data_IF_891483557065
#
_entry.id   IF_891483557065
#
_cell.length_a   1.000
_cell.length_b   1.000
_cell.length_c   1.000
_cell.angle_alpha   90.00
_cell.angle_beta   90.00
_cell.angle_gamma   90.00
#
_symmetry.space_group_name_H-M   'P 1'
#
loop_
_entity.id
_entity.type
_entity.pdbx_description
1 polymer ?
#
# COMPACT_ATOMS: atom_id res chain seq x y z
N UNK A 1 22.38 -24.41 -8.93
CA UNK A 1 21.34 -23.81 -9.41
C UNK A 1 21.88 -23.28 -10.36
N UNK A 2 20.85 -23.38 -11.78
CA UNK A 2 21.00 -22.65 -12.47
C UNK A 2 20.67 -21.31 -12.57
N UNK A 3 21.17 -20.32 -12.96
CA UNK A 3 21.20 -19.13 -12.90
C UNK A 3 20.09 -18.59 -14.29
N UNK A 4 19.06 -17.82 -13.83
CA UNK A 4 17.67 -17.85 -14.71
C UNK A 4 18.26 -15.71 -15.14
N UNK A 5 19.07 -15.29 -14.31
CA UNK A 5 18.91 -13.83 -14.29
C UNK A 5 20.74 -13.03 -14.55
N UNK A 6 20.74 -12.72 -16.06
CA UNK A 6 21.92 -12.34 -16.29
C UNK A 6 22.08 -11.30 -15.71
N UNK A 7 21.32 -9.76 -15.18
CA UNK A 7 21.85 -9.01 -13.92
C UNK A 7 22.07 -9.60 -13.16
N UNK A 8 22.29 -10.48 -12.72
CA UNK A 8 23.03 -10.71 -10.95
C UNK A 8 24.23 -11.46 -11.52
N UNK A 9 24.27 -11.90 -12.88
CA UNK A 9 25.74 -12.28 -13.24
C UNK A 9 26.94 -11.10 -13.84
N UNK A 10 26.47 -9.96 -14.41
CA UNK A 10 26.79 -9.03 -14.70
C UNK A 10 28.00 -8.19 -13.06
N UNK A 11 29.02 -8.43 -13.41
CA UNK A 11 29.99 -7.97 -12.53
C UNK A 11 29.33 -8.01 -10.88
N UNK A 12 29.86 -8.69 -10.29
CA UNK A 12 29.87 -8.83 -8.81
C UNK A 12 30.34 -7.93 -7.99
N UNK A 13 29.40 -7.12 -7.63
CA UNK A 13 29.54 -5.90 -7.25
C UNK A 13 29.98 -4.01 -7.41
N UNK A 14 29.36 -4.14 -9.00
CA UNK A 14 29.63 -2.37 -9.71
C UNK A 14 28.39 -2.10 -9.23
N UNK A 15 27.17 -2.87 -10.05
CA UNK A 15 26.05 -1.75 -10.40
C UNK A 15 25.02 -1.41 -8.65
N UNK A 16 24.57 0.05 -8.57
CA UNK A 16 23.36 0.20 -8.07
C UNK A 16 22.65 0.07 -7.78
N UNK A 17 21.90 -0.18 -6.84
CA UNK A 17 20.26 -0.86 -6.58
C UNK A 17 19.49 -0.08 -7.81
N UNK A 18 19.87 0.77 -8.05
CA UNK A 18 19.12 1.18 -9.39
C UNK A 18 18.81 0.49 -10.70
N UNK A 19 20.19 0.17 -10.88
CA UNK A 19 20.72 -0.48 -11.98
C UNK A 19 20.14 -1.82 -12.01
N UNK A 20 20.19 -2.78 -10.83
CA UNK A 20 20.12 -3.91 -10.75
C UNK A 20 18.42 -4.01 -10.80
N UNK A 21 17.57 -3.06 -10.24
CA UNK A 21 16.34 -2.88 -10.28
C UNK A 21 15.34 -3.41 -11.33
N UNK A 22 16.36 -1.52 -12.42
CA UNK A 22 15.80 -2.06 -13.90
C UNK A 22 16.30 -3.32 -14.57
N UNK A 23 17.58 -3.64 -14.51
CA UNK A 23 17.94 -5.11 -15.11
C UNK A 23 16.75 -6.13 -14.83
N UNK A 24 16.65 -6.32 -13.92
CA UNK A 24 16.08 -7.40 -13.32
C UNK A 24 14.23 -7.26 -13.69
N UNK A 25 13.93 -5.91 -13.86
CA UNK A 25 12.46 -5.82 -14.53
C UNK A 25 12.29 -5.72 -15.55
N UNK A 26 13.51 -5.32 -16.71
CA UNK A 26 14.09 -5.94 -18.54
C UNK A 26 14.00 -7.70 -18.44
N UNK A 27 14.54 -7.71 -17.50
CA UNK A 27 14.84 -9.29 -17.66
C UNK A 27 13.04 -10.53 -17.75
N UNK A 28 12.42 -9.76 -16.31
CA UNK A 28 11.33 -10.75 -15.74
C UNK A 28 10.18 -11.02 -17.33
N UNK A 29 9.73 -11.92 -17.28
CA UNK A 29 8.24 -12.74 -17.78
C UNK A 29 7.39 -11.39 -17.19
N UNK A 30 7.14 -11.28 -15.97
CA UNK A 30 6.36 -11.16 -15.38
C UNK A 30 6.43 -10.80 -13.88
N UNK A 31 5.81 -9.54 -13.70
CA UNK A 31 6.26 -8.37 -12.20
C UNK A 31 4.98 -8.46 -11.34
N UNK A 32 4.78 -9.14 -10.04
CA UNK A 32 4.02 -8.81 -9.18
C UNK A 32 4.85 -7.96 -7.82
N UNK A 33 4.17 -6.90 -7.84
CA UNK A 33 4.44 -5.73 -7.13
C UNK A 33 3.41 -5.86 -6.22
N UNK A 34 4.25 -5.71 -4.97
CA UNK A 34 3.70 -5.52 -3.39
C UNK A 34 4.04 -4.30 -2.37
N UNK A 35 3.42 -3.31 -2.37
CA UNK A 35 3.68 -2.18 -2.31
C UNK A 35 2.94 -1.79 -0.62
N UNK A 36 3.69 -1.22 0.44
CA UNK A 36 3.25 -0.70 1.58
C UNK A 36 3.80 0.66 2.09
N UNK A 37 3.30 0.68 3.04
CA UNK A 37 3.42 1.99 3.79
C UNK A 37 4.88 3.13 3.71
N UNK A 38 6.25 2.07 3.42
CA UNK A 38 7.45 2.20 2.91
C UNK A 38 7.88 2.91 2.03
N UNK A 39 6.54 3.04 1.08
CA UNK A 39 6.60 3.54 -0.28
C UNK A 39 5.63 5.20 -0.50
N UNK A 40 4.98 5.19 0.33
CA UNK A 40 4.28 6.65 0.42
C UNK A 40 5.19 7.36 1.11
N UNK A 41 5.92 6.81 2.27
CA UNK A 41 6.40 7.32 3.15
C UNK A 41 7.89 7.95 2.81
N UNK A 42 8.37 7.52 1.59
CA UNK A 42 9.64 7.62 0.79
C UNK A 42 9.09 8.94 -0.08
N UNK A 43 8.14 9.29 -0.42
CA UNK A 43 7.38 10.34 -1.21
C UNK A 43 7.34 11.35 0.10
N UNK A 44 7.72 11.02 1.44
CA UNK A 44 6.76 12.36 1.85
C UNK A 44 5.72 12.12 3.00
N UNK A 45 4.68 11.14 2.55
CA UNK A 45 3.45 10.61 3.33
C UNK A 45 3.43 9.86 4.41
N UNK A 46 4.53 10.44 5.29
CA UNK A 46 4.49 9.98 6.54
C UNK A 46 3.52 10.07 7.96
N UNK A 47 3.47 8.46 8.29
CA UNK A 47 2.60 8.58 9.36
C UNK A 47 3.29 9.10 11.06
N UNK A 48 4.38 9.31 10.77
CA UNK A 48 4.67 9.84 12.27
C UNK A 48 5.87 10.88 12.10
N UNK A 49 6.00 11.85 13.05
CA UNK A 49 6.86 12.83 13.02
C UNK A 49 5.32 14.32 12.61
N UNK A 50 6.16 15.49 11.96
CA UNK A 50 5.99 16.66 11.81
C UNK A 50 4.87 16.84 11.02
N UNK A 51 4.66 15.47 9.97
CA UNK A 51 3.44 15.65 9.56
C UNK A 51 1.96 15.10 10.26
N UNK A 52 1.87 14.14 11.18
CA UNK A 52 1.18 14.01 12.57
C UNK A 52 1.20 14.77 13.25
N UNK A 53 1.95 15.39 13.88
CA UNK A 53 2.25 16.52 14.97
C UNK A 53 1.29 18.17 14.80
N UNK A 54 1.42 17.92 13.71
CA UNK A 54 0.96 19.34 13.23
C UNK A 54 -0.36 18.97 12.34
N UNK A 55 -0.92 18.31 12.25
CA UNK A 55 -2.15 17.87 11.74
C UNK A 55 -3.11 17.79 12.74
N UNK A 56 -2.67 16.67 13.70
CA UNK A 56 -3.50 16.54 14.83
C UNK A 56 -2.73 16.59 16.38
N UNK A 57 -2.77 17.69 16.59
CA UNK A 57 -2.04 18.61 17.93
C UNK A 57 -3.23 18.36 19.03
N UNK A 58 -4.31 18.41 19.02
CA UNK A 58 -5.40 18.85 19.32
C UNK A 58 -5.95 16.82 20.50
N UNK A 59 -5.51 15.90 19.23
CA UNK A 59 -5.89 14.71 19.83
C UNK A 59 -4.10 14.04 20.20
N UNK A 60 -3.30 14.19 19.73
CA UNK A 60 -2.32 14.00 20.55
C UNK A 60 -1.74 14.75 21.41
N UNK A 61 -2.32 15.82 22.34
CA UNK A 61 -2.40 16.22 23.57
C UNK A 61 -3.41 15.20 24.20
N UNK A 62 -4.55 15.13 24.09
CA UNK A 62 -5.57 14.21 24.69
C UNK A 62 -5.35 12.95 24.79
N UNK A 63 -4.94 12.19 23.93
CA UNK A 63 -4.58 11.09 23.86
C UNK A 63 -3.01 10.31 23.98
N UNK A 64 -1.77 11.00 23.75
CA UNK A 64 -0.69 11.16 23.95
C UNK A 64 -0.53 9.82 22.81
N UNK A 65 -0.85 10.09 21.79
CA UNK A 65 -0.81 9.17 20.49
C UNK A 65 0.60 9.40 20.13
N UNK A 66 1.07 8.34 19.10
CA UNK A 66 2.56 8.42 19.41
C UNK A 66 2.77 8.46 17.26
N UNK A 67 2.00 7.83 16.41
CA UNK A 67 1.86 7.84 15.14
C UNK A 67 0.37 7.54 14.85
N UNK A 68 0.10 8.40 13.65
CA UNK A 68 -1.09 8.15 12.62
C UNK A 68 -1.54 7.05 12.68
N UNK A 69 -1.06 6.24 12.34
CA UNK A 69 -1.43 4.15 12.09
C UNK A 69 -2.00 3.83 13.19
N UNK A 70 -1.51 4.25 14.78
CA UNK A 70 -1.85 4.23 15.99
C UNK A 70 -3.30 5.01 16.11
N UNK A 71 -3.36 5.81 16.02
CA UNK A 71 -4.20 7.31 16.17
C UNK A 71 -5.42 6.58 15.01
N UNK A 72 -5.62 6.31 13.45
CA UNK A 72 -6.44 5.62 12.86
C UNK A 72 -7.13 4.71 13.37
N UNK A 73 -6.57 3.63 14.11
CA UNK A 73 -7.33 2.44 14.99
C UNK A 73 -7.74 2.41 15.84
N UNK A 74 -7.32 4.17 16.73
CA UNK A 74 -7.73 4.07 18.22
C UNK A 74 -9.61 4.17 18.36
N UNK A 75 -9.44 3.39 19.57
CA UNK A 75 -10.93 3.54 20.04
C UNK A 75 -11.42 4.46 20.58
N UNK A 76 -12.01 5.01 20.00
CA UNK A 76 -12.03 7.03 20.58
C UNK A 76 -13.48 7.09 21.03
N UNK A 77 -13.84 8.01 22.55
CA UNK A 77 -14.84 7.74 23.37
C UNK A 77 -15.78 8.26 22.38
N UNK A 78 -16.47 8.45 21.38
CA UNK A 78 -17.70 8.35 20.66
C UNK A 78 -18.00 8.37 19.20
N UNK A 79 -18.38 8.46 18.88
CA UNK A 79 -18.18 7.94 17.54
C UNK A 79 -18.16 9.22 16.23
N UNK A 80 -18.75 10.73 17.21
CA UNK A 80 -18.65 11.65 16.75
C UNK A 80 -16.93 12.36 17.18
N UNK A 81 -16.43 11.79 17.97
CA UNK A 81 -14.63 12.23 17.73
C UNK A 81 -14.16 11.25 16.59
N UNK A 82 -14.61 10.06 17.04
CA UNK A 82 -14.03 8.91 15.52
C UNK A 82 -14.32 9.41 14.05
N UNK A 83 -15.49 10.34 13.86
CA UNK A 83 -15.41 10.75 12.60
C UNK A 83 -14.68 12.45 12.98
N UNK A 84 -14.23 12.81 13.84
CA UNK A 84 -13.56 14.21 13.95
C UNK A 84 -12.54 14.01 13.59
N UNK A 85 -11.62 12.72 14.30
CA UNK A 85 -10.37 12.31 13.54
C UNK A 85 -10.43 12.05 12.14
N UNK A 86 -11.13 10.93 11.88
CA UNK A 86 -11.22 9.91 10.53
C UNK A 86 -11.24 11.21 9.37
N UNK A 87 -12.17 12.61 9.54
CA UNK A 87 -12.57 13.09 8.60
C UNK A 87 -10.77 14.23 8.29
N UNK A 88 -10.16 14.52 8.82
CA UNK A 88 -9.34 14.63 8.89
C UNK A 88 -8.35 13.78 8.32
N UNK A 89 -8.52 12.93 8.76
CA UNK A 89 -7.11 11.84 8.47
C UNK A 89 -7.72 11.22 6.73
N UNK A 90 -8.39 11.29 6.51
CA UNK A 90 -9.02 11.00 5.17
C UNK A 90 -8.60 12.45 4.06
N UNK A 91 -8.96 13.88 4.72
CA UNK A 91 -8.82 14.51 3.83
C UNK A 91 -6.59 14.41 3.56
N UNK A 92 -6.40 14.65 4.35
CA UNK A 92 -4.54 14.48 4.94
C UNK A 92 -4.42 13.28 3.90
N UNK A 93 -4.98 12.32 3.73
CA UNK A 93 -4.25 10.85 3.83
C UNK A 93 -4.65 10.54 1.85
N UNK A 94 -6.32 10.80 1.77
CA UNK A 94 -6.81 10.50 0.41
C UNK A 94 -7.52 11.90 -0.51
N UNK A 95 -8.08 12.90 0.08
CA UNK A 95 -8.46 13.52 -0.68
C UNK A 95 -7.33 14.63 -1.46
N UNK A 96 -6.62 14.99 -0.42
CA UNK A 96 -6.16 16.19 -0.30
C UNK A 96 -4.17 15.68 -0.90
N UNK A 97 -3.96 15.09 -0.44
CA UNK A 97 -2.83 14.26 -0.54
C UNK A 97 -2.32 14.27 -2.32
N UNK A 98 -0.82 14.61 -2.51
CA UNK A 98 -0.67 15.36 -3.84
C UNK A 98 0.10 14.33 -4.37
N UNK A 99 0.26 13.91 -5.64
CA UNK A 99 1.23 12.83 -6.08
C UNK A 99 3.03 12.56 -5.87
N UNK A 100 2.89 11.43 -5.47
CA UNK A 100 3.96 10.92 -5.12
C UNK A 100 4.91 10.85 -6.17
N UNK A 101 6.75 11.19 -6.49
CA UNK A 101 6.86 11.21 -7.56
C UNK A 101 7.65 9.91 -7.47
N UNK A 102 7.80 8.77 -6.94
CA UNK A 102 7.91 7.43 -6.55
C UNK A 102 7.23 6.62 -7.29
N UNK A 103 5.59 7.02 -7.27
CA UNK A 103 4.88 6.24 -8.09
C UNK A 103 4.58 6.58 -9.01
N UNK A 104 5.53 7.74 -9.91
CA UNK A 104 4.99 8.24 -11.31
C UNK A 104 6.29 7.92 -12.02
N UNK A 105 7.05 7.57 -11.22
CA UNK A 105 8.47 6.71 -11.82
C UNK A 105 8.28 5.40 -11.79
N UNK A 106 8.01 4.90 -10.73
CA UNK A 106 7.16 3.31 -10.73
C UNK A 106 6.43 2.88 -12.12
N UNK A 107 5.50 3.97 -12.13
CA UNK A 107 4.27 3.67 -12.83
C UNK A 107 4.85 3.50 -14.81
N UNK A 108 5.78 4.55 -15.15
CA UNK A 108 6.47 4.85 -16.34
C UNK A 108 7.73 3.28 -16.47
N UNK A 109 7.93 2.90 -15.24
CA UNK A 109 8.77 1.79 -15.34
C UNK A 109 8.09 0.58 -16.00
N UNK A 110 6.88 0.34 -14.98
CA UNK A 110 5.95 -0.55 -15.44
C UNK A 110 5.56 -0.76 -16.76
N UNK A 111 4.90 0.43 -17.59
CA UNK A 111 4.18 0.59 -18.70
C UNK A 111 4.94 -0.47 -19.93
N UNK A 112 4.25 -1.12 -20.39
CA UNK A 112 4.18 -1.92 -21.87
C UNK A 112 4.68 -3.54 -21.48
N UNK A 113 4.84 -3.73 -19.92
CA UNK A 113 4.89 -4.93 -18.93
C UNK A 113 3.88 -5.45 -18.62
N UNK A 114 3.91 -7.06 -18.25
CA UNK A 114 3.17 -7.87 -17.51
C UNK A 114 3.29 -7.51 -16.34
N UNK A 115 2.60 -7.24 -15.59
CA UNK A 115 2.58 -6.75 -14.21
C UNK A 115 1.00 -6.75 -13.69
N UNK A 116 1.56 -6.79 -12.32
CA UNK A 116 -0.18 -6.97 -11.60
C UNK A 116 0.53 -5.96 -9.51
N UNK A 117 -0.62 -5.42 -9.43
CA UNK A 117 0.13 -4.74 -8.03
C UNK A 117 -1.00 -5.43 -6.70
N UNK A 118 -0.25 -5.59 -5.64
CA UNK A 118 -1.40 -5.64 -4.16
C UNK A 118 -0.66 -4.49 -3.34
N UNK A 119 -1.33 -3.93 -3.11
CA UNK A 119 -1.01 -3.17 -1.83
C UNK A 119 -1.75 -2.84 -0.60
N UNK A 120 -1.14 -3.13 0.84
CA UNK A 120 -1.64 -2.17 1.79
C UNK A 120 -2.01 -1.11 2.45
N UNK A 121 -1.79 -0.04 1.32
CA UNK A 121 -2.09 1.12 1.16
C UNK A 121 -3.46 1.11 1.53
N UNK A 122 -3.86 2.22 1.56
CA UNK A 122 -5.31 2.78 1.63
C UNK A 122 -5.08 4.43 1.19
N UNK A 123 -4.25 5.39 0.71
CA UNK A 123 -4.07 6.27 0.66
C UNK A 123 -4.35 5.98 -0.85
N UNK A 124 -4.60 7.52 -1.46
CA UNK A 124 -4.92 7.84 -2.91
C UNK A 124 -3.89 7.62 -4.21
N UNK A 125 -2.28 7.14 -3.26
CA UNK A 125 -1.10 7.66 -4.40
C UNK A 125 -1.61 6.62 -5.62
N UNK A 126 -2.18 5.74 -5.83
CA UNK A 126 -2.39 5.32 -7.07
C UNK A 126 -3.25 5.76 -7.99
N UNK A 127 -4.55 6.55 -7.57
CA UNK A 127 -5.49 7.68 -7.99
C UNK A 127 -4.41 8.94 -8.78
N UNK A 128 -4.03 9.13 -7.81
CA UNK A 128 -3.70 10.69 -8.24
C UNK A 128 -2.39 10.58 -9.32
N UNK A 129 -1.85 9.42 -9.03
CA UNK A 129 -0.63 8.94 -10.40
C UNK A 129 -1.12 8.44 -11.63
N UNK A 130 -2.36 8.58 -11.89
CA UNK A 130 -2.95 8.17 -12.78
C UNK A 130 -2.63 5.97 -13.36
N UNK A 131 -2.82 5.45 -12.12
CA UNK A 131 -2.40 4.32 -12.74
C UNK A 131 -4.04 3.74 -13.11
N UNK A 132 -3.73 2.70 -13.90
CA UNK A 132 -4.61 1.66 -14.40
C UNK A 132 -5.09 0.68 -12.89
N UNK A 133 -6.63 0.70 -12.66
CA UNK A 133 -7.32 0.28 -11.25
C UNK A 133 -7.46 -1.40 -11.42
N UNK A 134 -7.11 -1.58 -13.13
CA UNK A 134 -7.77 -3.46 -13.18
C UNK A 134 -6.19 -3.65 -12.70
N UNK A 135 -4.89 -3.00 -12.49
CA UNK A 135 -3.72 -3.73 -12.25
C UNK A 135 -3.65 -3.47 -10.58
N UNK A 136 -4.91 -3.13 -9.73
CA UNK A 136 -3.97 -2.65 -8.45
C UNK A 136 -4.99 -3.41 -7.74
N UNK A 137 -4.77 -4.19 -6.58
CA UNK A 137 -5.34 -4.35 -5.60
C UNK A 137 -5.36 -3.90 -4.47
N UNK A 138 -6.41 -2.94 -3.74
CA UNK A 138 -6.73 -2.85 -2.45
C UNK A 138 -7.03 -3.96 -1.32
N UNK A 139 -6.04 -4.68 -1.05
CA UNK A 139 -6.40 -5.64 -0.13
C UNK A 139 -6.71 -5.30 1.81
N UNK A 140 -6.67 -4.14 1.62
CA UNK A 140 -6.94 -3.25 2.92
C UNK A 140 -7.70 -2.38 2.98
N UNK A 141 -8.48 -2.20 2.19
CA UNK A 141 -9.58 -1.33 1.95
C UNK A 141 -9.03 0.01 1.32
N UNK A 142 -10.00 1.50 1.18
CA UNK A 142 -9.33 2.59 1.15
C UNK A 142 -10.11 3.28 2.19
N UNK A 143 -9.18 4.86 2.36
CA UNK A 143 -9.89 5.68 3.39
C UNK A 143 -11.05 6.53 2.54
N UNK A 144 -10.56 6.33 1.71
CA UNK A 144 -12.24 7.40 0.71
C UNK A 144 -13.35 6.34 0.49
N UNK A 145 -13.06 5.07 1.20
CA UNK A 145 -14.51 4.08 1.37
C UNK A 145 -14.93 4.06 2.90
N UNK A 146 -16.41 4.08 2.83
CA UNK A 146 -17.10 3.36 4.25
C UNK A 146 -17.53 2.00 3.92
N UNK A 147 -17.65 1.85 5.00
CA UNK A 147 -18.30 0.26 5.72
C UNK A 147 -19.00 0.32 6.75
N UNK A 148 -20.23 -0.44 6.93
CA UNK A 148 -21.28 -1.01 7.85
C UNK A 148 -20.59 -0.90 8.89
N UNK A 149 -20.55 -0.30 10.14
CA UNK A 149 -19.40 -0.75 11.54
C UNK A 149 -20.09 -2.50 11.97
N UNK A 150 -20.86 -2.53 11.80
CA UNK A 150 -21.81 -3.94 12.27
C UNK A 150 -21.26 -5.01 11.32
N UNK A 151 -21.00 -4.58 10.00
CA UNK A 151 -20.58 -5.18 8.62
C UNK A 151 -22.19 -5.86 8.23
N UNK A 152 -23.31 -5.57 8.77
CA UNK A 152 -24.44 -6.45 8.03
C UNK A 152 -24.51 -6.84 6.73
N UNK A 153 -23.75 -6.52 5.94
CA UNK A 153 -24.19 -6.81 4.29
C UNK A 153 -22.55 -5.89 3.54
N UNK A 154 -22.05 -6.36 2.45
CA UNK A 154 -21.40 -6.78 1.40
C UNK A 154 -21.32 -5.54 0.68
N UNK A 155 -21.04 -4.20 0.96
CA UNK A 155 -21.12 -3.12 0.36
C UNK A 155 -20.73 -1.75 0.77
N UNK A 156 -19.17 -0.91 -0.38
CA UNK A 156 -18.95 0.13 0.26
C UNK A 156 -19.70 1.31 0.05
N UNK A 157 -19.42 2.37 0.70
CA UNK A 157 -20.02 3.59 0.35
C UNK A 157 -19.22 4.90 0.75
N UNK A 158 -19.14 6.17 -0.16
CA UNK A 158 -18.60 7.01 -0.01
C UNK A 158 -19.06 9.00 -0.76
N UNK A 159 -18.57 9.38 0.57
CA UNK A 159 -19.01 10.91 0.18
C UNK A 159 -18.13 11.88 0.49
N UNK A 160 -17.24 12.37 -0.57
CA UNK A 160 -16.30 13.56 -0.38
C UNK A 160 -16.85 14.64 0.29
N UNK A 161 -18.04 14.83 0.43
CA UNK A 161 -18.90 16.13 0.54
C UNK A 161 -18.94 16.15 2.15
N UNK A 162 -19.59 15.10 2.32
CA UNK A 162 -20.07 15.05 4.53
C UNK A 162 -18.47 15.16 4.97
N UNK A 163 -17.82 14.46 4.56
CA UNK A 163 -15.92 14.85 4.63
C UNK A 163 -15.47 16.16 5.04
N UNK A 164 -16.05 16.98 4.21
CA UNK A 164 -15.57 18.32 4.07
C UNK A 164 -16.12 18.72 5.05
N UNK A 165 -17.63 18.69 5.16
CA UNK A 165 -18.58 19.64 6.11
C UNK A 165 -17.87 18.78 7.43
N UNK A 166 -17.70 17.84 7.75
CA UNK A 166 -17.22 17.02 8.56
C UNK A 166 -15.64 17.81 9.81
N UNK A 167 -14.69 18.15 8.80
CA UNK A 167 -13.32 19.01 9.09
C UNK A 167 -13.90 20.35 9.00
N UNK A 168 -15.26 20.88 8.33
CA UNK A 168 -15.68 23.06 8.89
C UNK A 168 -15.79 22.64 9.93
N UNK A 169 -16.99 21.79 10.45
CA UNK A 169 -17.75 22.02 11.26
C UNK A 169 -17.58 21.55 12.73
N UNK A 170 -16.48 20.27 12.90
CA UNK A 170 -15.82 20.08 13.92
C UNK A 170 -15.23 20.92 15.31
N UNK A 171 -15.97 20.80 15.64
CA UNK A 171 -15.13 21.65 17.20
C UNK A 171 -14.84 20.53 18.55
N UNK A 172 -13.87 21.20 19.56
CA UNK A 172 -13.15 20.71 20.08
C UNK A 172 -13.35 18.78 20.16
N UNK A 173 -12.61 18.25 19.44
CA UNK A 173 -12.77 16.63 18.42
C UNK A 173 -13.77 16.53 18.32
N UNK A 174 -15.15 16.77 17.94
CA UNK A 174 -16.07 16.48 17.96
C UNK A 174 -17.27 16.85 16.54
N UNK A 175 -17.56 15.80 15.54
CA UNK A 175 -18.44 16.08 14.54
C UNK A 175 -20.03 16.46 15.30
N UNK A 176 -20.78 17.43 14.36
CA UNK A 176 -22.00 17.22 14.73
C UNK A 176 -22.45 15.86 14.73
N UNK A 177 -23.62 15.51 15.76
CA UNK A 177 -23.97 14.03 15.85
C UNK A 177 -24.85 13.85 14.49
N UNK A 178 -25.53 15.16 13.80
CA UNK A 178 -26.10 14.98 12.45
C UNK A 178 -25.35 14.64 11.39
N UNK A 179 -23.96 15.03 11.38
CA UNK A 179 -23.45 14.50 10.24
C UNK A 179 -22.63 13.24 10.46
N UNK A 180 -22.68 12.45 11.46
CA UNK A 180 -22.69 11.24 11.14
C UNK A 180 -23.43 10.03 10.15
N UNK A 181 -22.59 9.46 9.42
CA UNK A 181 -23.32 9.04 8.61
C UNK A 181 -23.83 7.65 9.10
N UNK A 182 -24.94 7.02 8.67
CA UNK A 182 -25.66 5.59 8.96
C UNK A 182 -26.33 4.74 7.98
N UNK A 183 -25.70 3.34 8.40
CA UNK A 183 -25.84 2.55 7.20
C UNK A 183 -27.39 2.56 7.05
N UNK A 184 -27.39 2.20 5.81
CA UNK A 184 -29.25 2.54 4.92
C UNK A 184 -29.34 1.24 5.98
N UNK A 185 -29.44 -0.06 5.54
CA UNK A 185 -29.94 -1.24 6.10
C UNK A 185 -30.05 -1.48 7.51
N UNK A 186 -29.33 -1.22 8.56
CA UNK A 186 -29.48 -1.25 9.80
C UNK A 186 -29.05 -0.77 10.61
N UNK A 187 -29.68 1.26 9.98
CA UNK A 187 -29.11 2.09 10.76
C UNK A 187 -28.15 2.26 11.85
N UNK A 188 -27.03 1.41 11.88
CA UNK A 188 -25.86 2.00 12.47
C UNK A 188 -24.93 3.10 11.92
N UNK A 189 -23.74 3.28 12.79
CA UNK A 189 -22.93 4.06 11.76
C UNK A 189 -22.05 3.58 11.05
N UNK A 190 -21.69 4.00 9.78
CA UNK A 190 -20.73 3.77 9.36
C UNK A 190 -19.39 4.46 9.94
N UNK A 191 -18.21 3.63 9.59
CA UNK A 191 -16.83 3.74 9.72
C UNK A 191 -16.09 3.43 8.54
N UNK A 192 -14.76 3.89 8.61
CA UNK A 192 -13.62 4.10 7.72
C UNK A 192 -13.83 2.11 6.96
N UNK A 193 -13.48 2.31 5.52
CA UNK A 193 -13.57 0.35 5.06
C UNK A 193 -12.08 0.30 5.44
N UNK A 194 -11.94 -0.10 6.41
CA UNK A 194 -10.51 -0.64 6.87
C UNK A 194 -10.61 -2.27 7.15
N UNK A 195 -9.58 -3.43 7.20
CA UNK A 195 -9.48 -3.92 7.83
C UNK A 195 -9.20 -4.19 9.28
N UNK A 196 -9.98 -4.52 10.03
CA UNK A 196 -9.59 -5.02 11.62
C UNK A 196 -9.43 -7.11 11.44
N UNK A 197 -8.19 -6.85 12.92
CA UNK A 197 -8.08 -7.96 13.30
C UNK A 197 -9.31 -9.20 13.39
N UNK A 198 -10.04 -8.78 14.28
CA UNK A 198 -10.55 -9.60 14.87
C UNK A 198 -12.28 -9.83 13.87
N UNK A 199 -13.00 -8.56 13.46
CA UNK A 199 -13.93 -8.41 12.66
C UNK A 199 -13.81 -8.38 10.87
N UNK A 200 -12.55 -8.83 11.12
CA UNK A 200 -12.27 -8.53 9.13
C UNK A 200 -12.09 -7.14 8.49
N UNK A 201 -12.96 -7.12 6.97
CA UNK A 201 -13.18 -5.96 6.32
C UNK A 201 -14.24 -6.52 5.78
N UNK A 202 -15.54 -5.21 5.16
CA UNK A 202 -15.98 -5.68 4.56
C UNK A 202 -15.91 -5.27 3.06
N UNK A 203 -15.71 -6.48 2.58
CA UNK A 203 -15.22 -6.87 0.99
C UNK A 203 -16.77 -7.31 -0.17
N UNK A 204 -16.72 -6.09 -0.94
CA UNK A 204 -17.93 -5.92 -1.94
C UNK A 204 -17.63 -6.65 -3.16
N UNK A 205 -18.30 -6.35 -4.39
CA UNK A 205 -18.07 -6.81 -5.45
C UNK A 205 -17.02 -6.43 -6.24
N UNK A 206 -16.87 -5.03 -5.60
CA UNK A 206 -15.36 -4.35 -6.58
C UNK A 206 -14.19 -5.24 -5.85
N UNK A 207 -13.92 -5.35 -4.38
CA UNK A 207 -12.92 -5.97 -3.86
C UNK A 207 -12.51 -7.07 -4.47
N UNK A 208 -13.87 -7.85 -4.68
CA UNK A 208 -13.79 -9.41 -5.23
C UNK A 208 -13.45 -9.10 -6.14
N UNK A 209 -13.70 -8.67 -7.37
CA UNK A 209 -13.48 -8.34 -8.63
C UNK A 209 -11.69 -7.79 -8.75
N UNK A 210 -11.19 -7.06 -8.07
CA UNK A 210 -9.69 -6.73 -7.50
C UNK A 210 -8.73 -8.04 -7.40
N UNK A 211 -9.86 -8.42 -6.43
CA UNK A 211 -8.85 -9.90 -5.94
C UNK A 211 -8.97 -10.80 -7.05
N UNK A 212 -9.93 -11.16 -7.56
CA UNK A 212 -10.15 -12.12 -9.04
C UNK A 212 -9.31 -11.87 -10.28
N UNK A 213 -9.03 -10.70 -10.68
CA UNK A 213 -7.94 -10.18 -11.42
C UNK A 213 -6.62 -10.52 -10.99
N UNK A 214 -6.21 -10.31 -9.71
CA UNK A 214 -4.50 -10.30 -9.13
C UNK A 214 -4.18 -12.12 -9.52
N UNK A 215 -5.30 -12.95 -8.26
CA UNK A 215 -5.48 -14.11 -8.35
C UNK A 215 -5.02 -15.04 -10.24
N UNK A 216 -5.93 -14.39 -11.06
CA UNK A 216 -6.13 -14.43 -12.47
C UNK A 216 -4.68 -14.55 -12.83
N UNK A 217 -3.65 -13.27 -12.65
CA UNK A 217 -2.36 -12.90 -13.44
C UNK A 217 -1.42 -13.78 -12.33
N UNK A 218 -1.41 -14.27 -11.42
CA UNK A 218 -0.03 -14.92 -10.48
C UNK A 218 -0.53 -16.46 -11.34
N UNK A 219 -1.82 -16.94 -11.54
CA UNK A 219 -2.06 -18.45 -11.94
C UNK A 219 -1.29 -18.38 -13.43
N UNK A 220 -1.52 -17.39 -14.22
CA UNK A 220 -1.18 -17.42 -15.72
C UNK A 220 0.31 -16.99 -16.13
N UNK A 221 0.63 -16.72 -14.77
CA UNK A 221 2.67 -16.41 -14.56
C UNK A 221 3.03 -17.45 -13.61
N UNK A 222 2.26 -18.39 -13.35
CA UNK A 222 2.97 -19.63 -12.77
C UNK A 222 4.22 -20.31 -13.39
N UNK A 223 5.44 -20.05 -13.07
CA UNK A 223 6.40 -20.93 -13.68
C UNK A 223 7.21 -20.58 -14.11
N UNK A 224 7.04 -19.30 -14.74
CA UNK A 224 7.75 -18.31 -15.15
C UNK A 224 8.77 -17.19 -14.47
N UNK A 225 9.87 -16.64 -15.33
CA UNK A 225 10.60 -15.69 -14.80
C UNK A 225 10.30 -14.87 -14.19
N UNK A 226 9.46 -14.57 -13.06
CA UNK A 226 8.95 -14.19 -12.16
C UNK A 226 9.32 -13.12 -11.36
N UNK A 227 9.38 -11.78 -11.38
CA UNK A 227 9.84 -11.06 -10.32
C UNK A 227 8.79 -10.23 -9.04
N UNK A 228 9.09 -10.98 -7.69
CA UNK A 228 8.19 -10.66 -6.56
C UNK A 228 8.69 -9.41 -5.95
N UNK A 229 8.22 -7.78 -6.38
CA UNK A 229 9.18 -7.08 -5.78
C UNK A 229 8.27 -6.32 -4.33
N UNK A 230 8.67 -6.73 -3.52
CA UNK A 230 8.81 -5.91 -2.51
C UNK A 230 8.86 -4.16 -1.86
N UNK A 231 8.25 -3.38 -2.04
CA UNK A 231 8.48 -2.28 -2.04
C UNK A 231 7.66 -1.20 -0.61
N UNK A 232 8.99 -1.14 0.26
CA UNK A 232 8.50 -0.80 1.61
C UNK A 232 7.40 -0.95 2.57
N UNK A 233 7.49 -2.77 2.30
CA UNK A 233 6.60 -3.51 3.24
C UNK A 233 7.40 -3.88 4.43
N UNK A 234 6.45 -3.67 5.86
CA UNK A 234 6.99 -3.48 6.97
C UNK A 234 6.55 -4.90 7.54
N UNK A 235 6.89 -5.03 8.99
CA UNK A 235 6.00 -6.55 9.27
C UNK A 235 4.91 -6.27 10.34
N UNK A 236 3.74 -4.73 9.88
CA UNK A 236 2.67 -4.89 10.36
C UNK A 236 1.41 -5.72 10.23
N UNK A 237 1.38 -6.56 8.54
CA UNK A 237 0.55 -7.22 8.76
C UNK A 237 1.17 -7.92 6.99
N UNK A 238 2.43 -8.73 7.68
CA UNK A 238 2.86 -9.52 6.46
C UNK A 238 2.38 -10.50 6.18
N UNK A 239 1.36 -11.16 6.46
CA UNK A 239 0.28 -12.00 5.73
C UNK A 239 -0.11 -11.94 4.50
N UNK A 240 -0.41 -10.16 4.35
CA UNK A 240 -1.17 -10.37 3.00
C UNK A 240 0.02 -9.59 1.73
N UNK A 241 1.36 -9.46 1.67
CA UNK A 241 2.35 -9.42 0.72
C UNK A 241 3.62 -10.36 1.25
N UNK A 242 4.45 -9.95 2.27
CA UNK A 242 5.48 -10.30 2.31
C UNK A 242 5.46 -11.96 2.60
N UNK A 243 4.57 -12.71 3.24
CA UNK A 243 4.68 -14.04 3.56
C UNK A 243 4.26 -15.13 1.55
N UNK A 244 3.23 -14.00 1.31
CA UNK A 244 2.81 -14.94 0.06
C UNK A 244 3.84 -14.84 -1.00
N UNK A 245 4.97 -13.63 -1.15
CA UNK A 245 5.63 -13.35 -1.74
C UNK A 245 6.88 -14.26 -1.63
N UNK A 246 7.24 -14.41 -0.52
CA UNK A 246 8.41 -15.19 -0.21
C UNK A 246 7.99 -17.07 -0.49
N UNK A 247 6.61 -17.61 0.00
CA UNK A 247 5.95 -18.94 -0.44
C UNK A 247 6.33 -19.18 -2.29
N UNK A 248 5.42 -17.83 -2.81
CA UNK A 248 5.03 -18.31 -4.09
C UNK A 248 7.28 -18.03 -4.93
N UNK A 249 7.95 -17.88 -4.14
CA UNK A 249 9.49 -17.39 -4.52
C UNK A 249 9.92 -18.87 -4.33
N UNK A 250 9.74 -19.38 -3.68
CA UNK A 250 10.21 -20.70 -3.05
C UNK A 250 9.59 -22.02 -4.03
N UNK A 251 8.44 -21.63 -3.99
CA UNK A 251 7.66 -22.11 -5.27
C UNK A 251 7.56 -22.55 -6.25
N UNK A 252 8.86 -21.42 -6.85
CA UNK A 252 9.58 -21.47 -7.93
C UNK A 252 10.61 -20.77 -8.21
N UNK A 253 11.55 -21.99 -9.20
CA UNK A 253 13.22 -22.25 -9.39
C UNK A 253 13.59 -20.91 -9.62
N UNK A 254 12.65 -19.95 -10.96
CA UNK A 254 12.84 -19.18 -11.54
C UNK A 254 12.77 -17.60 -10.93
N UNK A 255 11.70 -17.83 -9.71
CA UNK A 255 11.53 -16.35 -9.54
C UNK A 255 12.99 -15.62 -8.45
N UNK A 256 12.50 -14.52 -8.41
CA UNK A 256 13.05 -13.75 -7.45
C UNK A 256 12.15 -12.75 -6.35
N UNK A 257 12.71 -12.75 -5.30
CA UNK A 257 12.10 -12.14 -4.32
C UNK A 257 13.20 -10.98 -4.36
N UNK A 258 12.49 -9.52 -4.92
CA UNK A 258 13.37 -8.69 -4.91
C UNK A 258 12.42 -7.71 -3.65
N UNK A 259 13.34 -7.14 -2.64
CA UNK A 259 13.02 -6.26 -1.48
C UNK A 259 13.57 -4.65 -1.36
N UNK A 260 12.84 -3.83 -1.19
CA UNK A 260 12.87 -2.30 -1.37
C UNK A 260 13.15 -2.05 0.16
N UNK A 261 14.00 -2.27 1.19
CA UNK A 261 13.60 -1.87 2.60
C UNK A 261 15.06 -1.27 2.65
N UNK A 262 15.03 0.08 3.52
CA UNK A 262 16.26 0.27 4.76
C UNK A 262 16.14 -0.69 5.70
N UNK A 263 15.61 -1.49 6.04
CA UNK A 263 15.50 -3.10 6.81
C UNK A 263 16.29 -3.80 6.49
N UNK A 264 16.74 -4.24 7.29
CA UNK A 264 17.38 -5.91 6.83
C UNK A 264 16.32 -6.99 7.63
N UNK A 265 15.33 -7.05 6.96
CA UNK A 265 14.33 -8.40 7.79
C UNK A 265 14.93 -9.47 7.19
N UNK A 266 14.57 -10.56 8.31
CA UNK A 266 15.24 -11.92 7.90
C UNK A 266 14.48 -12.95 6.52
N UNK A 267 15.59 -13.39 5.85
CA UNK A 267 14.88 -13.47 4.78
C UNK A 267 15.07 -15.62 5.22
N UNK A 268 13.71 -16.28 4.59
CA UNK A 268 13.51 -17.46 5.12
C UNK A 268 14.95 -18.13 3.98
N UNK A 269 15.64 -19.37 5.01
CA UNK A 269 16.91 -19.55 4.45
C UNK A 269 16.19 -20.56 2.99
N UNK A 270 15.21 -20.99 2.65
CA UNK A 270 15.22 -21.96 0.96
C UNK A 270 15.30 -20.77 0.21
N UNK A 271 14.90 -19.49 0.15
CA UNK A 271 14.66 -18.47 -0.59
C UNK A 271 15.70 -17.60 -0.92
N UNK A 272 16.83 -17.20 0.23
CA UNK A 272 17.93 -16.57 0.08
C UNK A 272 18.52 -17.01 -1.11
N UNK A 273 19.05 -17.75 -2.07
CA UNK A 273 19.79 -17.64 -3.51
C UNK A 273 18.58 -17.11 -4.35
N UNK A 274 17.56 -16.68 -3.84
CA UNK A 274 16.39 -16.04 -4.90
C UNK A 274 16.13 -14.95 -4.31
N UNK A 275 16.99 -14.08 -3.31
CA UNK A 275 16.62 -13.09 -3.04
C UNK A 275 17.78 -11.91 -3.12
N UNK A 276 17.40 -10.59 -3.97
CA UNK A 276 18.04 -9.33 -4.06
C UNK A 276 17.36 -8.15 -3.18
N UNK A 277 18.24 -7.49 -2.07
CA UNK A 277 18.03 -6.76 -1.16
C UNK A 277 18.28 -5.48 -1.67
N UNK A 278 17.35 -4.53 -2.01
CA UNK A 278 17.96 -3.35 -2.34
C UNK A 278 17.57 -2.59 -1.00
N UNK A 279 18.79 -2.01 -0.46
CA UNK A 279 19.13 -1.31 1.19
C UNK A 279 18.87 0.15 0.82
N UNK A 280 18.76 0.96 -0.46
CA UNK A 280 19.19 2.59 -0.86
C UNK A 280 17.65 3.00 0.11
N UNK A 281 17.32 4.26 -0.54
CA UNK A 281 16.47 5.06 0.13
C UNK A 281 15.55 4.66 -0.99
N UNK A 282 13.95 4.48 -1.38
CA UNK A 282 13.19 4.16 -2.82
C UNK A 282 12.82 4.94 -3.44
N UNK A 283 12.46 5.85 -2.63
CA UNK A 283 12.32 7.23 -3.84
C UNK A 283 13.87 7.61 -5.07
N UNK A 284 14.63 7.44 -4.26
CA UNK A 284 16.07 7.69 -5.09
C UNK A 284 16.51 6.37 -6.05
N UNK A 285 16.06 5.05 -5.42
CA UNK A 285 16.26 4.20 -6.39
C UNK A 285 15.36 3.94 -7.38
N UNK A 286 14.48 3.94 -7.30
CA UNK A 286 12.88 3.91 -8.33
C UNK A 286 13.63 5.32 -9.21
N UNK A 287 13.88 6.28 -8.90
CA UNK A 287 14.57 7.24 -10.14
C UNK A 287 15.67 6.72 -10.49
N UNK A 288 16.53 6.54 -10.34
CA UNK A 288 17.91 6.25 -10.19
C UNK A 288 17.26 4.93 -11.88
N UNK A 289 16.36 3.99 -11.50
CA UNK A 289 16.04 2.96 -11.84
C UNK A 289 15.66 3.41 -13.72
N UNK A 290 14.55 4.30 -13.11
CA UNK A 290 13.69 4.95 -14.32
C UNK A 290 14.56 5.55 -15.06
N UNK A 291 15.42 6.55 -14.81
CA UNK A 291 16.64 6.95 -15.42
C UNK A 291 17.86 6.29 -16.23
N UNK A 292 17.88 4.85 -16.38
CA UNK A 292 19.16 3.90 -16.60
C UNK A 292 18.47 3.39 -17.67
N UNK A 293 19.42 4.28 -18.63
CA UNK A 293 19.23 3.76 -19.78
C UNK A 293 20.31 2.37 -20.16
N UNK A 294 19.67 0.82 -19.90
CA UNK A 294 20.61 -0.40 -20.06
C UNK A 294 20.91 -0.11 -21.56
N UNK A 295 22.55 0.11 -21.99
CA UNK A 295 22.79 0.36 -23.43
C UNK A 295 22.21 -0.53 -23.84
N UNK A 296 21.68 -0.84 -25.00
CA UNK A 296 20.93 -1.10 -25.78
C UNK A 296 21.80 -2.21 -26.59
#
# INVERSE_FOLDING_TARGET
MTNYWKTLEAEQGTLEDGQVLQGLLDEADAIVVGIGAGMSAADGFKYIGSRFTDAFPDFIEKYGLLDMLQASLFDFESVEEYWAFQSRFVVLNYLDQPVGQSYLDLKDMLEGRNYHIITTNADNAFDVADYDSDHVFHIQGEYGLWQCSKHCHQQTYRDDSVIREMVEQQANMKVPSELVPHCPECGAPFEINKRNEEKGMVEDGDFHAQKDRYEAFLKENEGKKIVFLEIGVGHTTPQFIKHPFQKMTEANDKALFVTMNKKNYRIPKAIRPQTVHLAQDIANTIHKAKNFDAVK
#
